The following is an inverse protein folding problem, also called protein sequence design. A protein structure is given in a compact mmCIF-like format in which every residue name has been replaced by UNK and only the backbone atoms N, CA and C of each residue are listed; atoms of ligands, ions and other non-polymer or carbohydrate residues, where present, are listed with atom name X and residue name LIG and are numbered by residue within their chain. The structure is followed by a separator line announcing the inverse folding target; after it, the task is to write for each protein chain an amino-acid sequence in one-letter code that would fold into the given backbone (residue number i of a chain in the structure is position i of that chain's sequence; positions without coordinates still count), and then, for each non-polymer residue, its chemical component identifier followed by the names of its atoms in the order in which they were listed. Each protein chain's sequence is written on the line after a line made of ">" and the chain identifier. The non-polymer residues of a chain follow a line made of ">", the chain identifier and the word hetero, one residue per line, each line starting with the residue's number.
data_IF_617998297435
#
_entry.id   IF_617998297435
#
_cell.length_a   1.000
_cell.length_b   1.000
_cell.length_c   1.000
_cell.angle_alpha   90.00
_cell.angle_beta   90.00
_cell.angle_gamma   90.00
#
_symmetry.space_group_name_H-M   'P 1'
#
loop_
_entity.id
_entity.type
_entity.pdbx_description
1 polymer ?
#
# COMPACT_ATOMS: atom_id res chain seq x y z
N UNK A 1 4.17 -8.00 34.41
CA UNK A 1 4.84 -7.40 33.92
C UNK A 1 5.25 -6.04 34.63
N UNK A 2 6.40 -6.09 35.63
CA UNK A 2 6.21 -4.23 36.57
C UNK A 2 5.75 -3.41 36.04
N UNK A 3 4.83 -2.85 36.41
CA UNK A 3 3.97 -1.77 36.68
C UNK A 3 4.95 -0.37 36.40
N UNK A 4 6.29 -0.10 37.16
CA UNK A 4 6.97 0.64 37.29
C UNK A 4 8.19 0.81 35.75
N UNK A 5 8.03 -0.86 35.34
CA UNK A 5 8.91 -0.72 34.17
C UNK A 5 8.25 -0.19 32.74
N UNK A 6 6.72 -0.64 32.83
CA UNK A 6 6.39 0.21 31.96
C UNK A 6 5.97 1.15 31.55
N UNK A 7 5.76 2.22 32.88
CA UNK A 7 5.60 3.33 33.30
C UNK A 7 6.73 4.05 32.31
N UNK A 8 8.07 3.84 33.26
CA UNK A 8 9.54 4.22 33.08
C UNK A 8 9.77 4.44 31.67
N UNK A 9 9.37 3.03 30.50
CA UNK A 9 9.52 3.22 29.16
C UNK A 9 8.20 3.65 28.40
N UNK A 10 7.29 3.97 28.65
CA UNK A 10 5.99 4.65 27.98
C UNK A 10 6.27 6.03 27.80
N UNK A 11 6.99 6.98 28.70
CA UNK A 11 7.49 7.97 28.29
C UNK A 11 8.42 8.23 27.52
N UNK A 12 9.28 7.55 27.74
CA UNK A 12 10.95 7.57 26.64
C UNK A 12 10.54 7.94 25.24
N UNK A 13 11.44 8.32 24.79
CA UNK A 13 11.51 8.18 23.09
C UNK A 13 12.25 7.63 22.51
N UNK A 14 11.33 6.69 21.76
CA UNK A 14 12.40 5.48 21.43
C UNK A 14 12.10 5.74 20.10
N UNK A 15 13.19 5.08 19.45
CA UNK A 15 13.23 5.19 17.56
C UNK A 15 12.13 4.31 17.04
N UNK A 16 11.52 4.47 16.20
CA UNK A 16 10.61 3.74 15.08
C UNK A 16 11.53 3.04 14.19
N UNK A 17 11.69 1.50 15.15
CA UNK A 17 12.05 0.54 14.12
C UNK A 17 11.63 0.06 12.81
N UNK A 18 11.32 0.84 12.12
CA UNK A 18 10.58 0.11 10.99
C UNK A 18 11.68 -0.47 10.05
N UNK A 19 12.89 -0.04 10.15
CA UNK A 19 14.62 -1.03 9.23
C UNK A 19 15.61 -0.87 10.53
N UNK A 20 16.61 -1.33 10.19
CA UNK A 20 18.00 -1.25 10.78
C UNK A 20 18.83 -1.08 9.91
N UNK A 21 19.85 -0.13 9.30
CA UNK A 21 19.33 1.17 9.98
C UNK A 21 18.42 1.83 9.43
N UNK A 22 18.01 2.56 10.27
CA UNK A 22 16.75 3.69 10.51
C UNK A 22 16.61 4.54 9.60
N UNK A 23 15.37 4.88 8.67
CA UNK A 23 15.29 5.93 7.64
C UNK A 23 16.40 7.23 8.10
N UNK A 24 16.64 7.40 9.57
CA UNK A 24 17.44 8.70 9.55
C UNK A 24 18.67 8.58 9.47
N UNK A 25 19.31 7.30 9.47
CA UNK A 25 20.36 7.63 8.33
C UNK A 25 20.52 7.51 6.87
N UNK A 26 19.38 8.00 5.86
CA UNK A 26 19.91 7.80 5.15
C UNK A 26 20.25 9.67 4.77
N UNK A 27 21.29 9.38 3.66
CA UNK A 27 21.83 10.60 3.30
C UNK A 27 22.30 10.82 1.73
N UNK A 28 22.56 11.84 0.72
CA UNK A 28 23.03 12.06 -0.37
C UNK A 28 24.46 11.07 -1.00
N UNK A 29 24.50 10.07 -0.23
CA UNK A 29 26.08 9.20 -0.89
C UNK A 29 25.47 8.04 -1.45
N UNK A 30 23.93 7.52 -1.17
CA UNK A 30 23.89 6.57 -2.12
C UNK A 30 23.04 7.34 -3.15
N UNK A 31 23.29 7.00 -4.56
CA UNK A 31 22.09 7.83 -5.63
C UNK A 31 22.20 6.31 -6.76
N UNK A 32 21.67 7.36 -8.38
CA UNK A 32 21.37 6.02 -9.12
C UNK A 32 21.91 5.56 -9.46
N UNK A 33 23.42 4.88 -9.75
CA UNK A 33 24.23 4.38 -9.82
C UNK A 33 24.83 2.65 -8.76
N UNK A 34 24.22 3.73 -7.66
CA UNK A 34 24.14 2.68 -6.33
C UNK A 34 22.58 1.34 -6.73
N UNK A 35 21.65 2.48 -7.12
CA UNK A 35 20.31 1.55 -7.22
C UNK A 35 20.84 0.93 -8.16
N UNK A 36 21.24 1.09 -9.44
CA UNK A 36 21.31 0.74 -11.07
C UNK A 36 21.97 -0.66 -10.60
N UNK A 37 23.32 -0.72 -9.75
CA UNK A 37 24.09 -1.81 -9.66
C UNK A 37 23.73 -2.69 -8.56
N UNK A 38 22.64 -2.10 -7.77
CA UNK A 38 21.45 -3.40 -6.66
C UNK A 38 20.93 -4.07 -7.23
N UNK A 39 20.10 -3.67 -8.03
CA UNK A 39 18.90 -4.01 -9.02
C UNK A 39 19.67 -5.05 -9.74
N UNK A 40 20.66 -4.66 -10.74
CA UNK A 40 21.62 -5.36 -11.84
C UNK A 40 22.03 -6.94 -10.90
N UNK A 41 22.29 -6.57 -9.76
CA UNK A 41 22.96 -7.42 -8.95
C UNK A 41 22.33 -8.65 -8.69
N UNK A 42 20.81 -8.32 -8.76
CA UNK A 42 20.07 -9.65 -8.58
C UNK A 42 19.98 -10.56 -8.97
N UNK A 43 19.82 -12.02 -7.91
CA UNK A 43 20.54 -13.45 -9.05
C UNK A 43 19.60 -13.91 -9.47
N UNK A 44 19.22 -14.98 -10.06
CA UNK A 44 18.29 -15.77 -10.58
C UNK A 44 17.48 -16.03 -9.66
N UNK A 45 18.08 -17.01 -8.62
CA UNK A 45 16.84 -17.62 -7.41
C UNK A 45 16.50 -16.92 -6.71
N UNK A 46 16.44 -15.51 -6.68
CA UNK A 46 15.97 -14.40 -5.71
C UNK A 46 14.87 -14.11 -6.33
N UNK A 47 13.99 -14.11 -4.79
CA UNK A 47 12.90 -13.66 -5.54
C UNK A 47 12.58 -12.27 -5.34
N UNK A 48 11.05 -11.63 -5.62
CA UNK A 48 11.08 -10.27 -5.25
C UNK A 48 9.80 -9.92 -4.73
N UNK A 49 10.38 -9.09 -3.99
CA UNK A 49 8.77 -8.24 -3.31
C UNK A 49 8.15 -6.87 -3.95
N UNK A 50 7.30 -6.47 -4.03
CA UNK A 50 6.68 -5.29 -4.57
C UNK A 50 6.10 -4.32 -3.74
N UNK A 51 6.47 -3.38 -3.61
CA UNK A 51 5.11 -2.12 -2.98
C UNK A 51 5.08 -1.17 -3.84
N UNK A 52 4.32 -0.59 -4.05
CA UNK A 52 3.35 0.01 -4.54
C UNK A 52 3.09 1.70 -4.47
N UNK A 53 3.10 2.27 -3.89
CA UNK A 53 2.77 3.57 -3.54
C UNK A 53 1.78 4.29 -4.04
N UNK A 54 0.48 4.50 -3.41
CA UNK A 54 -0.55 5.30 -4.25
C UNK A 54 -0.48 6.44 -3.06
N UNK A 55 -0.09 7.82 -3.15
CA UNK A 55 -0.01 8.85 -2.97
C UNK A 55 -1.29 9.64 -2.55
N UNK A 56 -2.71 9.12 -2.40
CA UNK A 56 -3.60 10.01 -2.37
C UNK A 56 -4.96 9.32 -2.06
N UNK A 57 -5.65 10.03 -1.10
CA UNK A 57 -6.68 9.79 -0.46
C UNK A 57 -7.75 10.95 -0.68
N UNK A 58 -8.61 10.33 -0.29
CA UNK A 58 -10.29 11.30 -0.70
C UNK A 58 -10.51 12.58 0.30
N UNK A 59 -9.75 12.64 1.30
CA UNK A 59 -9.74 13.33 2.20
C UNK A 59 -8.73 12.64 3.78
N UNK A 60 -8.03 13.87 3.95
CA UNK A 60 -6.79 13.55 5.58
C UNK A 60 -7.27 13.15 7.00
N UNK A 61 -7.29 11.67 7.46
CA UNK A 61 -7.72 11.55 8.49
C UNK A 61 -6.83 12.63 9.44
N UNK A 62 -7.50 13.22 10.86
CA UNK A 62 -6.54 13.64 11.69
C UNK A 62 -5.51 13.34 12.26
N UNK A 63 -5.22 11.96 12.16
CA UNK A 63 -4.50 10.89 12.98
C UNK A 63 -3.01 10.81 11.68
N UNK A 64 -3.18 10.91 10.52
CA UNK A 64 -2.78 10.15 9.69
C UNK A 64 -0.97 10.68 9.76
N UNK A 65 -0.35 9.41 9.46
CA UNK A 65 1.40 10.07 9.83
C UNK A 65 1.34 9.24 8.66
N UNK A 66 0.61 8.94 7.26
CA UNK A 66 1.33 8.32 6.45
C UNK A 66 1.69 9.28 5.21
N UNK A 67 2.62 9.31 4.25
CA UNK A 67 2.82 9.97 3.17
C UNK A 67 1.91 10.08 1.94
N UNK A 68 1.12 10.84 2.09
CA UNK A 68 -0.16 10.82 1.05
C UNK A 68 -0.74 12.53 1.15
N UNK A 69 -1.56 12.20 0.17
CA UNK A 69 -2.40 13.98 -0.19
C UNK A 69 -3.13 13.75 -0.42
N UNK A 70 -4.51 15.24 -0.28
CA UNK A 70 -5.44 14.92 -1.34
C UNK A 70 -5.51 15.54 -2.41
N UNK A 71 -5.66 15.21 -3.84
CA UNK A 71 -5.69 15.88 -5.06
C UNK A 71 -6.62 16.89 -5.66
N UNK A 72 -6.16 17.90 -5.93
CA UNK A 72 -7.37 18.58 -6.20
C UNK A 72 -8.48 18.13 -7.08
N UNK A 73 -8.02 17.20 -8.13
CA UNK A 73 -8.95 16.83 -9.35
C UNK A 73 -7.70 15.29 -9.30
N UNK A 74 -9.04 14.61 -10.34
CA UNK A 74 -8.30 12.91 -10.77
C UNK A 74 -7.25 13.42 -11.42
N UNK A 75 -7.11 14.10 -12.25
CA UNK A 75 -6.09 14.56 -13.34
C UNK A 75 -4.80 14.07 -12.41
N UNK A 76 -4.31 14.59 -11.69
CA UNK A 76 -3.16 14.36 -10.91
C UNK A 76 -2.93 12.85 -10.43
N UNK A 77 -3.78 11.96 -10.39
CA UNK A 77 -3.97 10.73 -10.17
C UNK A 77 -3.71 9.50 -11.56
N UNK A 78 -3.91 10.54 -12.62
CA UNK A 78 -3.62 10.07 -14.02
C UNK A 78 -2.43 10.33 -14.21
N UNK A 79 -1.72 11.63 -14.36
CA UNK A 79 -0.44 12.15 -14.16
C UNK A 79 0.89 11.39 -13.42
N UNK A 80 -0.06 11.01 -12.00
CA UNK A 80 1.15 10.39 -11.16
C UNK A 80 1.30 8.76 -11.94
N UNK A 81 0.11 8.58 -11.90
CA UNK A 81 -0.08 7.11 -12.81
C UNK A 81 0.96 6.97 -14.09
N UNK A 82 0.73 7.84 -14.84
CA UNK A 82 1.94 7.86 -16.30
C UNK A 82 3.28 7.87 -15.79
N UNK A 83 3.84 8.32 -14.53
CA UNK A 83 5.00 8.39 -14.53
C UNK A 83 5.34 6.98 -13.65
N UNK A 84 4.44 6.54 -12.42
CA UNK A 84 4.77 5.44 -12.33
C UNK A 84 4.87 3.83 -13.32
N UNK A 85 4.12 4.22 -14.03
CA UNK A 85 4.55 3.05 -15.41
C UNK A 85 5.94 3.16 -15.99
N UNK A 86 6.27 4.59 -16.49
CA UNK A 86 7.55 4.71 -16.95
C UNK A 86 8.58 4.69 -15.36
N UNK A 87 8.54 4.66 -14.30
CA UNK A 87 9.32 4.20 -12.98
C UNK A 87 9.41 2.67 -13.34
N UNK A 88 8.39 2.23 -12.99
CA UNK A 88 8.26 0.67 -13.17
C UNK A 88 8.63 -0.23 -14.58
N UNK A 89 8.36 0.63 -15.77
CA UNK A 89 9.49 0.09 -17.27
C UNK A 89 10.50 0.23 -16.88
N UNK A 90 11.41 1.72 -16.52
CA UNK A 90 13.12 1.74 -15.74
C UNK A 90 13.82 0.46 -14.60
N UNK A 91 12.90 0.38 -13.69
CA UNK A 91 12.92 -0.36 -13.10
C UNK A 91 13.36 -1.75 -13.27
N UNK A 92 12.33 -2.17 -13.95
CA UNK A 92 12.25 -3.80 -14.56
C UNK A 92 13.14 -3.98 -15.42
N UNK A 93 13.38 -2.73 -16.37
CA UNK A 93 14.86 -2.97 -17.35
C UNK A 93 16.24 -3.29 -16.78
N UNK A 94 16.25 -2.71 -15.67
CA UNK A 94 17.03 -3.01 -14.90
C UNK A 94 17.89 -4.53 -14.02
N UNK A 95 16.19 -5.09 -14.01
CA UNK A 95 16.41 -5.99 -13.37
C UNK A 95 16.95 -7.52 -14.27
N UNK A 96 17.86 -7.74 -14.29
CA UNK A 96 18.18 -8.86 -15.47
C UNK A 96 17.49 -10.17 -15.52
N UNK A 97 17.51 -10.57 -13.97
CA UNK A 97 17.08 -11.97 -13.91
C UNK A 97 16.53 -12.07 -12.35
N UNK A 98 15.20 -12.88 -12.15
CA UNK A 98 14.99 -13.14 -10.44
C UNK A 98 13.91 -14.03 -10.69
N UNK A 99 13.33 -15.45 -9.89
CA UNK A 99 12.79 -16.37 -9.44
C UNK A 99 11.13 -15.74 -9.41
N UNK A 100 10.81 -14.65 -9.79
CA UNK A 100 9.60 -14.30 -9.54
C UNK A 100 8.94 -13.22 -8.38
N UNK A 101 8.56 -12.82 -9.04
CA UNK A 101 7.51 -11.72 -7.77
C UNK A 101 6.59 -12.83 -6.79
N UNK A 102 6.70 -12.42 -5.41
CA UNK A 102 6.43 -13.43 -4.94
C UNK A 102 5.36 -12.82 -3.72
N UNK A 103 5.50 -11.15 -3.67
CA UNK A 103 4.76 -10.31 -3.12
C UNK A 103 4.20 -9.02 -3.54
N UNK A 104 3.06 -8.95 -4.08
CA UNK A 104 2.67 -7.32 -4.42
C UNK A 104 1.58 -6.71 -3.30
N UNK A 105 2.39 -5.44 -2.95
CA UNK A 105 1.40 -4.39 -1.83
C UNK A 105 0.92 -3.05 -2.50
N UNK A 106 0.49 -2.97 -2.50
CA UNK A 106 -0.34 -1.42 -2.91
C UNK A 106 -0.75 -1.25 -1.21
N UNK A 107 -0.06 0.33 -1.15
CA UNK A 107 -0.26 1.41 0.09
C UNK A 107 -0.31 2.29 0.07
N UNK A 108 -0.21 3.17 0.85
CA UNK A 108 0.47 4.65 1.28
C UNK A 108 -0.69 5.57 1.39
N UNK A 109 -1.90 6.15 0.69
CA UNK A 109 -2.88 7.37 1.02
C UNK A 109 -3.88 5.82 0.75
N UNK A 110 -4.38 5.99 -0.29
CA UNK A 110 -5.51 4.53 -0.13
C UNK A 110 -5.44 4.30 -1.58
N UNK A 111 -5.09 2.77 -2.11
CA UNK A 111 -5.14 2.54 -3.68
C UNK A 111 -6.63 2.90 -4.33
N UNK A 112 -7.29 2.47 -3.24
CA UNK A 112 -8.66 2.43 -3.93
C UNK A 112 -9.69 4.01 -4.42
N UNK A 113 -8.64 5.00 -4.27
CA UNK A 113 -8.30 6.22 -4.64
C UNK A 113 -8.30 6.29 -6.58
N UNK A 114 -7.79 4.95 -6.61
CA UNK A 114 -7.54 4.92 -8.60
C UNK A 114 -8.72 4.76 -8.81
N UNK A 115 -9.69 4.78 -10.08
CA UNK A 115 -10.56 4.46 -10.57
C UNK A 115 -10.34 2.45 -10.81
N UNK A 116 -11.48 2.05 -11.02
CA UNK A 116 -11.37 0.55 -11.37
C UNK A 116 -10.54 0.07 -12.75
N UNK A 117 -10.87 1.22 -13.77
CA UNK A 117 -9.67 1.06 -15.12
C UNK A 117 -8.43 0.96 -14.63
N UNK A 118 -7.71 2.79 -13.76
CA UNK A 118 -6.96 2.72 -13.56
C UNK A 118 -5.82 1.72 -12.99
N UNK A 119 -6.34 1.11 -12.03
CA UNK A 119 -6.14 0.16 -11.28
C UNK A 119 -6.01 -1.04 -11.86
N UNK A 120 -6.46 -1.81 -12.72
CA UNK A 120 -6.59 -2.73 -13.60
C UNK A 120 -5.55 -2.65 -14.79
N UNK A 121 -5.50 -0.82 -15.24
CA UNK A 121 -4.23 -0.90 -15.96
C UNK A 121 -2.53 -1.09 -15.60
N UNK A 122 -2.81 -0.36 -14.23
CA UNK A 122 -1.41 -0.51 -13.34
C UNK A 122 -1.02 -1.96 -13.41
N UNK A 123 -2.03 -3.07 -12.67
CA UNK A 123 -2.06 -4.40 -12.04
C UNK A 123 -1.48 -5.30 -13.47
N UNK A 124 -2.02 -4.54 -14.94
CA UNK A 124 -1.95 -5.55 -16.66
C UNK A 124 -0.44 -5.14 -16.25
N UNK A 125 0.12 -3.87 -16.02
CA UNK A 125 1.50 -2.89 -16.55
C UNK A 125 2.77 -3.95 -15.60
N UNK A 126 2.08 -3.77 -14.10
CA UNK A 126 2.89 -5.06 -13.59
C UNK A 126 3.27 -6.30 -14.29
N UNK A 127 2.11 -7.03 -14.46
CA UNK A 127 2.09 -8.64 -14.70
C UNK A 127 2.98 -8.42 -16.11
N UNK A 128 2.79 -7.63 -16.79
CA UNK A 128 3.68 -7.62 -18.50
C UNK A 128 5.23 -7.24 -17.77
N UNK A 129 5.54 -6.76 -16.83
CA UNK A 129 6.51 -5.96 -16.89
C UNK A 129 7.45 -6.79 -15.64
N UNK A 130 7.27 -7.52 -14.69
CA UNK A 130 7.45 -8.52 -13.73
C UNK A 130 7.03 -10.21 -14.53
N UNK A 131 7.92 -11.53 -14.10
CA UNK A 131 7.21 -12.65 -13.89
C UNK A 131 6.64 -12.68 -12.51
N UNK A 132 5.49 -13.05 -12.43
CA UNK A 132 4.68 -13.51 -10.90
C UNK A 132 4.88 -14.43 -10.42
N UNK A 133 5.40 -15.10 -9.70
CA UNK A 133 4.82 -17.12 -9.04
C UNK A 133 3.50 -17.40 -9.42
N UNK A 134 2.79 -18.39 -9.16
CA UNK A 134 1.87 -18.74 -9.79
C UNK A 134 1.13 -18.59 -8.32
N UNK A 135 1.76 -18.33 -6.96
CA UNK A 135 1.30 -18.44 -5.66
C UNK A 135 2.05 -16.99 -4.66
N UNK A 136 2.13 -16.02 -5.92
CA UNK A 136 2.25 -14.61 -5.27
C UNK A 136 1.36 -14.21 -4.81
N UNK A 137 1.52 -13.70 -3.61
CA UNK A 137 0.43 -12.54 -2.87
C UNK A 137 -0.10 -11.30 -2.95
N UNK A 138 -0.61 -10.95 -3.49
CA UNK A 138 -1.25 -9.64 -3.96
C UNK A 138 -2.62 -8.97 -2.75
N UNK A 139 -1.54 -8.13 -2.34
CA UNK A 139 -2.36 -7.52 -0.98
C UNK A 139 -2.52 -5.74 -1.43
N UNK A 140 -3.90 -5.17 -0.46
CA UNK A 140 -4.35 -4.05 -0.87
C UNK A 140 -4.80 -2.71 0.20
N UNK A 141 -4.11 -1.67 0.30
CA UNK A 141 -5.21 -0.97 1.50
C UNK A 141 -6.49 -0.17 0.93
N UNK A 142 -7.52 -0.29 1.83
CA UNK A 142 -8.26 0.36 1.32
C UNK A 142 -8.91 1.11 2.37
N UNK A 143 -9.55 2.26 1.42
CA UNK A 143 -10.18 3.21 2.52
C UNK A 143 -11.46 2.40 1.93
N UNK A 144 -12.95 2.08 3.04
CA UNK A 144 -13.99 1.99 2.93
C UNK A 144 -14.72 2.95 2.54
N UNK A 145 -14.72 4.19 2.89
CA UNK A 145 -15.44 5.29 2.06
C UNK A 145 -15.34 5.14 1.04
N UNK A 146 -14.34 4.46 0.07
CA UNK A 146 -13.88 4.80 -1.61
C UNK A 146 -14.16 3.52 -2.86
N UNK A 147 -14.40 2.78 -1.91
CA UNK A 147 -14.83 1.22 -2.08
C UNK A 147 -16.36 1.07 -2.80
N UNK A 148 -16.25 0.72 -4.00
CA UNK A 148 -17.38 0.33 -4.69
C UNK A 148 -17.31 -0.48 -5.00
N UNK A 149 -18.79 -1.60 -5.72
CA UNK A 149 -18.60 -2.62 -6.92
C UNK A 149 -17.51 -2.85 -7.84
N UNK A 150 -17.37 -1.97 -8.50
CA UNK A 150 -16.60 -1.68 -9.95
C UNK A 150 -15.10 -1.88 -9.20
N UNK A 151 -14.51 -1.02 -8.02
CA UNK A 151 -13.02 -1.27 -7.54
C UNK A 151 -12.95 -2.34 -7.16
N UNK A 152 -14.24 -3.01 -6.41
CA UNK A 152 -14.16 -4.46 -5.83
C UNK A 152 -13.96 -5.45 -6.65
N UNK A 153 -14.76 -5.22 -7.77
CA UNK A 153 -14.04 -5.89 -9.08
C UNK A 153 -12.85 -6.13 -9.92
N UNK A 154 -12.21 -4.57 -9.96
CA UNK A 154 -10.82 -4.70 -10.35
C UNK A 154 -9.60 -4.80 -9.20
N UNK A 155 -10.27 -4.96 -7.89
CA UNK A 155 -9.08 -5.63 -7.38
C UNK A 155 -9.02 -7.25 -7.28
N UNK A 156 -10.06 -7.87 -7.26
CA UNK A 156 -10.49 -8.85 -8.22
C UNK A 156 -9.72 -9.77 -9.39
N UNK A 157 -10.32 -8.98 -10.30
CA UNK A 157 -9.69 -8.89 -11.10
C UNK A 157 -7.87 -8.98 -11.53
N UNK A 158 -7.37 -8.28 -10.65
CA UNK A 158 -5.86 -7.89 -10.11
C UNK A 158 -5.50 -9.22 -9.68
N UNK A 159 -6.01 -9.99 -8.92
CA UNK A 159 -5.76 -11.35 -8.52
C UNK A 159 -5.53 -10.84 -6.72
N UNK A 160 -6.00 -9.63 -6.50
CA UNK A 160 -6.00 -9.30 -5.10
C UNK A 160 -6.79 -10.53 -4.16
N UNK A 161 -5.52 -10.84 -3.18
CA UNK A 161 -5.92 -12.25 -2.24
C UNK A 161 -6.40 -11.84 -0.61
N UNK A 162 -5.53 -10.66 -0.58
CA UNK A 162 -5.50 -9.79 1.19
C UNK A 162 -5.33 -8.22 1.05
N UNK A 163 -6.87 -8.12 2.15
CA UNK A 163 -6.79 -6.36 2.15
C UNK A 163 -6.91 -5.91 3.59
N UNK A 164 -6.21 -4.92 3.82
CA UNK A 164 -6.11 -4.41 5.13
C UNK A 164 -7.11 -2.86 4.92
N UNK A 165 -7.98 -2.90 5.76
CA UNK A 165 -9.16 -2.02 5.68
C UNK A 165 -8.75 -1.10 6.76
N UNK A 166 -9.06 0.29 6.42
CA UNK A 166 -8.89 1.38 7.63
C UNK A 166 -9.97 1.68 8.28
N UNK A 167 -9.94 1.21 9.47
CA UNK A 167 -11.11 1.08 10.11
C UNK A 167 -11.44 2.24 11.45
N UNK A 168 -12.04 3.27 11.35
CA UNK A 168 -11.91 3.92 12.99
C UNK A 168 -12.87 3.52 13.78
N UNK A 169 -12.85 3.45 15.09
CA UNK A 169 -13.96 2.78 15.72
C UNK A 169 -14.69 3.79 16.22
N UNK A 170 -15.09 4.96 16.12
CA UNK A 170 -16.58 6.08 16.29
C UNK A 170 -16.83 5.56 18.21
N UNK A 171 -16.24 5.77 19.42
CA UNK A 171 -16.97 6.27 20.80
C UNK A 171 -17.84 7.30 20.72
N UNK A 172 -19.17 6.35 21.26
CA UNK A 172 -20.42 7.62 21.54
C UNK A 172 -20.09 9.19 21.64
N UNK A 173 -19.14 8.74 22.69
CA UNK A 173 -18.80 10.31 23.17
C UNK A 173 -18.08 11.65 22.14
N UNK A 174 -17.79 10.83 21.47
CA UNK A 174 -16.89 12.06 20.31
C UNK A 174 -18.28 12.29 19.40
N UNK A 175 -19.34 13.03 19.70
CA UNK A 175 -19.80 14.32 19.01
C UNK A 175 -19.33 15.08 18.46
N UNK A 176 -18.60 15.26 17.09
CA UNK A 176 -17.87 16.45 16.80
C UNK A 176 -17.26 16.11 15.53
N UNK A 177 -16.81 14.94 15.10
CA UNK A 177 -16.35 14.23 13.30
C UNK A 177 -17.31 13.77 12.76
N UNK A 178 -18.06 14.35 12.17
CA UNK A 178 -18.68 13.71 10.73
C UNK A 178 -17.66 13.60 9.67
N UNK A 179 -17.33 12.48 9.67
CA UNK A 179 -16.55 11.42 8.85
C UNK A 179 -16.21 9.80 9.47
N UNK A 180 -17.59 9.57 9.73
CA UNK A 180 -17.43 8.28 10.40
C UNK A 180 -18.63 7.17 8.42
N UNK A 181 -17.28 6.19 9.16
CA UNK A 181 -18.02 4.92 8.19
C UNK A 181 -18.80 4.13 9.16
N UNK A 182 -20.18 4.26 8.72
CA UNK A 182 -21.13 3.21 9.67
C UNK A 182 -20.85 1.73 9.69
N UNK A 183 -20.89 0.86 10.89
CA UNK A 183 -20.86 -0.61 10.59
C UNK A 183 -21.64 -1.17 9.73
N UNK A 184 -22.83 -0.47 9.45
CA UNK A 184 -23.20 -1.66 8.19
C UNK A 184 -23.08 -1.58 6.93
N UNK A 185 -22.14 -0.41 6.59
CA UNK A 185 -21.49 -0.68 5.21
C UNK A 185 -20.39 -1.96 5.38
N UNK A 186 -20.14 -2.50 6.19
CA UNK A 186 -19.21 -3.49 6.19
C UNK A 186 -19.73 -4.91 6.36
N UNK A 187 -21.14 -5.17 6.81
CA UNK A 187 -21.75 -6.21 6.39
C UNK A 187 -22.80 -6.41 5.18
N UNK A 188 -22.74 -4.87 4.37
CA UNK A 188 -23.19 -5.18 3.09
C UNK A 188 -22.47 -5.82 1.73
N UNK A 189 -20.58 -5.84 2.47
CA UNK A 189 -19.94 -5.93 1.50
C UNK A 189 -19.46 -7.70 1.74
N UNK A 190 -20.59 -8.36 2.50
CA UNK A 190 -19.89 -10.14 2.88
C UNK A 190 -20.79 -10.55 1.25
N UNK A 191 -20.33 -10.09 0.55
CA UNK A 191 -20.60 -10.99 -0.95
C UNK A 191 -19.52 -12.09 -0.82
N UNK A 192 -19.74 -13.20 -1.01
CA UNK A 192 -18.46 -14.29 -1.75
C UNK A 192 -17.13 -14.48 -1.97
N UNK A 193 -16.59 -13.74 -2.23
CA UNK A 193 -15.07 -13.34 -2.78
C UNK A 193 -13.92 -13.02 -1.79
N UNK A 194 -14.49 -12.14 -0.61
CA UNK A 194 -13.46 -12.20 0.96
C UNK A 194 -13.74 -12.85 1.89
N UNK A 195 -13.09 -14.19 2.07
CA UNK A 195 -12.83 -14.91 3.17
C UNK A 195 -11.94 -14.55 4.23
N UNK A 196 -12.70 -13.34 5.04
CA UNK A 196 -12.31 -13.68 6.74
C UNK A 196 -10.72 -13.54 6.71
N UNK A 197 -10.04 -12.43 6.56
CA UNK A 197 -9.01 -12.21 7.64
C UNK A 197 -8.66 -10.36 7.57
N UNK A 198 -9.57 -10.18 8.45
CA UNK A 198 -9.55 -8.61 8.66
C UNK A 198 -7.98 -8.84 9.96
N UNK A 199 -6.86 -8.55 9.25
CA UNK A 199 -5.50 -8.34 10.12
C UNK A 199 -5.82 -6.50 10.62
N UNK A 200 -5.96 -6.17 11.08
CA UNK A 200 -5.44 -5.01 11.76
C UNK A 200 -4.21 -4.50 12.18
N UNK A 201 -3.83 -3.72 11.21
CA UNK A 201 -2.35 -3.13 11.59
C UNK A 201 -2.50 -2.14 12.47
#
# INVERSE_FOLDING_TARGET
>A
MDKMIAQTYAAATTPRYTSYPTAAEFHDGVGAEDAERWLAAIAPDETLSLYIHIPFCQSLCWYCGCHTSVPNSYVRAEAYLARLMEEIDQVAGRIAHHDGVVHCHFGGGTPTYLSADDFRLLASHLRRRFSFRRDAEFAVEIDPRTLDDERAEALADAGVGRASLGFRISTPKCKGSSNGCSLSMLLRQRSNAFQSWASIV
#
